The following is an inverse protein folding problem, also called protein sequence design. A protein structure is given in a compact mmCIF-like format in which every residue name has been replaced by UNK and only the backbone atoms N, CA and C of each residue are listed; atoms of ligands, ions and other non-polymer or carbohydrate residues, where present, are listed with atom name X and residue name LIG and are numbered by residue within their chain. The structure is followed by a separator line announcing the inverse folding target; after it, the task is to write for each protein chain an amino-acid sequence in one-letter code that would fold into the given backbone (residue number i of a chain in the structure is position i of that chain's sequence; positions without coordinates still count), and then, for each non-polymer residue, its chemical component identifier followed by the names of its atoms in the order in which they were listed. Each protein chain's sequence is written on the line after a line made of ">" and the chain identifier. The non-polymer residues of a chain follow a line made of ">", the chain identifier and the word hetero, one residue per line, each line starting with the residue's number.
data_IF_957481797793
#
_entry.id   IF_957481797793
#
_cell.length_a   1.000
_cell.length_b   1.000
_cell.length_c   1.000
_cell.angle_alpha   90.00
_cell.angle_beta   90.00
_cell.angle_gamma   90.00
#
_symmetry.space_group_name_H-M   'P 1'
#
loop_
_entity.id
_entity.type
_entity.pdbx_description
1 polymer ?
#
# COMPACT_ATOMS: atom_id res chain seq x y z
N UNK A 1 4.89 -28.98 13.19
CA UNK A 1 3.61 -30.08 12.10
C UNK A 1 3.05 -29.15 11.48
N UNK A 2 3.48 -29.15 10.18
CA UNK A 2 2.70 -28.83 9.07
C UNK A 2 1.52 -29.24 8.70
N UNK A 3 0.59 -28.46 8.67
CA UNK A 3 -0.81 -28.59 8.43
C UNK A 3 -1.13 -29.48 7.14
N UNK A 4 -1.80 -30.45 6.27
CA UNK A 4 -2.32 -31.03 5.57
C UNK A 4 -2.72 -29.99 4.87
N UNK A 5 -2.20 -29.50 3.33
CA UNK A 5 -2.90 -28.95 2.51
C UNK A 5 -2.27 -27.42 2.83
N UNK A 6 -1.43 -27.00 3.18
CA UNK A 6 -1.05 -25.29 3.53
C UNK A 6 -0.07 -25.22 2.60
N UNK A 7 0.01 -24.77 1.89
CA UNK A 7 1.21 -24.42 0.62
C UNK A 7 1.85 -22.99 0.98
N UNK A 8 3.03 -22.51 0.25
CA UNK A 8 3.14 -21.09 0.40
C UNK A 8 3.79 -20.60 -1.09
N UNK A 9 4.11 -19.35 -1.23
CA UNK A 9 4.79 -18.95 -2.33
C UNK A 9 6.33 -19.22 -1.96
N UNK A 10 7.27 -19.15 -2.94
CA UNK A 10 8.34 -18.51 -2.68
C UNK A 10 8.47 -17.50 -1.98
N UNK A 11 9.43 -17.12 -1.02
CA UNK A 11 9.87 -15.93 0.06
C UNK A 11 11.36 -15.20 -0.04
N UNK A 12 12.31 -16.48 -0.43
CA UNK A 12 13.89 -16.07 -0.06
C UNK A 12 14.21 -14.56 -0.99
N UNK A 13 14.20 -14.50 -2.19
CA UNK A 13 14.07 -13.77 -3.38
C UNK A 13 13.58 -13.07 -3.09
N UNK A 14 12.15 -12.68 -3.37
CA UNK A 14 11.06 -11.52 -3.05
C UNK A 14 11.46 -10.97 -1.67
N UNK A 15 11.57 -11.57 -0.56
CA UNK A 15 11.91 -11.03 0.52
C UNK A 15 13.14 -10.20 0.68
N UNK A 16 14.27 -10.68 0.40
CA UNK A 16 15.98 -10.63 0.32
C UNK A 16 15.56 -8.94 -0.78
N UNK A 17 15.13 -8.87 -1.87
CA UNK A 17 14.70 -7.75 -2.96
C UNK A 17 14.07 -6.61 -2.02
N UNK A 18 12.53 -7.20 -1.53
CA UNK A 18 12.08 -5.80 -1.09
C UNK A 18 12.42 -5.48 -0.23
N UNK A 19 13.32 -5.80 1.01
CA UNK A 19 14.20 -5.43 2.21
C UNK A 19 15.20 -4.48 1.90
N UNK A 20 16.14 -5.28 0.88
CA UNK A 20 17.11 -4.59 0.41
C UNK A 20 16.73 -3.09 -0.38
N UNK A 21 15.44 -3.48 -1.18
CA UNK A 21 14.75 -1.89 -1.56
C UNK A 21 14.50 -1.12 -0.67
N UNK A 22 13.47 -1.29 0.42
CA UNK A 22 13.35 -0.59 1.44
C UNK A 22 13.88 0.14 2.21
N UNK A 23 15.32 -0.66 2.78
CA UNK A 23 16.47 0.02 3.25
C UNK A 23 16.89 0.77 2.55
N UNK A 24 17.32 0.58 1.07
CA UNK A 24 18.02 2.03 0.28
C UNK A 24 17.10 2.83 -0.67
N UNK A 25 16.09 2.87 -0.44
CA UNK A 25 15.28 3.81 -0.63
C UNK A 25 14.94 4.78 0.62
N UNK A 26 14.97 4.19 1.98
CA UNK A 26 14.92 4.93 3.09
C UNK A 26 16.28 5.27 3.67
N UNK A 27 17.11 4.58 3.14
CA UNK A 27 18.54 5.59 3.60
C UNK A 27 19.46 6.30 2.44
N UNK A 28 18.76 6.59 0.85
CA UNK A 28 18.82 7.62 -0.03
C UNK A 28 17.77 8.39 0.49
N UNK A 29 16.49 8.41 0.99
CA UNK A 29 15.84 9.31 0.93
C UNK A 29 16.17 10.27 2.54
N UNK A 30 16.68 9.20 3.42
CA UNK A 30 16.87 9.74 4.93
C UNK A 30 18.10 10.70 4.67
N UNK A 31 19.34 10.08 3.86
CA UNK A 31 20.35 11.41 3.45
C UNK A 31 19.97 12.07 2.70
N UNK A 32 18.63 12.45 1.79
CA UNK A 32 19.09 13.84 1.19
C UNK A 32 18.28 14.32 2.41
N UNK A 33 17.28 14.13 3.11
CA UNK A 33 16.54 14.99 3.94
C UNK A 33 18.05 15.29 4.89
N UNK A 34 18.37 14.59 5.45
CA UNK A 34 19.41 14.82 6.45
C UNK A 34 20.57 16.31 5.43
N UNK A 35 20.82 15.71 4.22
CA UNK A 35 21.51 16.93 3.53
C UNK A 35 20.76 18.35 3.55
N UNK A 36 19.29 18.09 3.33
CA UNK A 36 18.55 19.41 3.52
C UNK A 36 18.85 20.22 4.36
N UNK A 37 19.10 19.72 5.53
CA UNK A 37 19.01 20.13 7.10
C UNK A 37 20.31 21.02 6.93
N UNK A 38 21.16 20.78 6.67
CA UNK A 38 22.63 21.52 6.21
C UNK A 38 22.69 22.80 5.30
N UNK A 39 21.79 22.74 4.49
CA UNK A 39 21.39 23.91 3.37
C UNK A 39 20.27 24.89 4.05
N UNK A 40 20.95 26.53 3.59
CA UNK A 40 19.93 27.13 3.57
C UNK A 40 18.95 27.34 2.78
N UNK A 41 17.87 27.95 3.67
CA UNK A 41 16.82 27.92 2.84
C UNK A 41 16.75 28.77 1.48
N UNK A 42 16.93 27.79 0.39
CA UNK A 42 16.65 28.03 -1.30
C UNK A 42 15.90 27.02 -1.28
N UNK A 43 16.22 27.51 -3.31
CA UNK A 43 15.71 26.16 -4.66
C UNK A 43 16.60 25.14 -4.09
N UNK A 44 17.98 25.07 -4.05
CA UNK A 44 18.40 23.59 -3.76
C UNK A 44 18.22 22.45 -2.78
N UNK A 45 17.90 23.05 -1.49
CA UNK A 45 17.04 23.19 -0.24
C UNK A 45 15.29 22.16 -0.66
N UNK A 46 14.84 23.24 -1.33
CA UNK A 46 13.80 22.58 -1.60
C UNK A 46 13.50 21.76 -2.72
N UNK A 47 14.69 21.44 -3.74
CA UNK A 47 14.63 19.93 -4.85
C UNK A 47 15.41 18.94 -3.92
N UNK A 48 16.44 19.19 -3.18
CA UNK A 48 16.93 18.01 -1.82
C UNK A 48 15.69 17.45 -0.77
N UNK A 49 14.75 18.72 -0.25
CA UNK A 49 13.40 17.84 0.31
C UNK A 49 12.37 17.07 -0.72
N UNK A 50 12.26 18.22 -1.75
CA UNK A 50 11.38 17.23 -2.69
C UNK A 50 11.40 15.36 -3.51
N UNK A 51 13.15 15.39 -3.79
CA UNK A 51 13.63 14.31 -4.00
C UNK A 51 13.73 13.21 -2.80
N UNK A 52 14.07 13.95 -1.56
CA UNK A 52 14.12 12.83 -0.49
C UNK A 52 12.27 12.36 -0.47
N UNK A 53 11.57 13.57 0.21
CA UNK A 53 9.70 12.54 0.05
C UNK A 53 9.80 11.72 -1.17
N UNK A 54 10.30 11.82 -2.54
CA UNK A 54 9.85 10.85 -3.76
C UNK A 54 10.43 9.80 -3.28
N UNK A 55 11.56 9.56 -2.73
CA UNK A 55 12.45 8.13 -2.35
C UNK A 55 11.45 7.59 -1.02
N UNK A 56 11.35 8.54 -0.22
CA UNK A 56 10.93 7.78 0.82
C UNK A 56 9.30 7.23 0.58
N UNK A 57 8.41 7.77 -0.04
CA UNK A 57 7.23 7.52 -0.77
C UNK A 57 7.07 6.08 -0.63
N UNK A 58 7.67 5.07 -1.67
CA UNK A 58 7.63 4.23 -1.68
C UNK A 58 8.00 3.10 -0.64
N UNK A 59 8.14 3.42 0.42
CA UNK A 59 9.03 2.74 1.31
C UNK A 59 7.32 1.76 2.17
N UNK A 60 6.91 2.69 2.56
CA UNK A 60 5.75 1.70 3.48
C UNK A 60 4.99 0.75 2.30
N UNK A 61 4.82 0.96 0.96
CA UNK A 61 4.58 0.50 0.05
C UNK A 61 5.01 -0.82 -0.02
N UNK A 62 6.50 -0.81 0.05
CA UNK A 62 7.53 -2.12 0.06
C UNK A 62 7.62 -2.66 0.79
N UNK A 63 7.45 -1.99 2.23
CA UNK A 63 7.36 -2.81 3.60
C UNK A 63 6.06 -3.79 3.96
N UNK A 64 5.03 -3.11 3.30
CA UNK A 64 3.68 -3.75 3.69
C UNK A 64 3.57 -4.97 2.45
N UNK A 65 4.18 -5.00 1.28
CA UNK A 65 4.32 -5.81 0.41
C UNK A 65 5.44 -7.11 0.82
N UNK A 66 6.15 -6.74 1.69
CA UNK A 66 7.30 -7.74 2.14
C UNK A 66 6.78 -8.20 2.92
N UNK A 67 5.90 -7.53 3.97
CA UNK A 67 4.84 -8.07 4.80
C UNK A 67 3.86 -9.05 4.64
N UNK A 68 3.31 -8.83 3.31
CA UNK A 68 2.40 -9.44 2.51
C UNK A 68 2.44 -10.65 2.25
N UNK A 69 3.78 -11.12 1.87
CA UNK A 69 4.35 -12.39 1.09
C UNK A 69 4.94 -13.09 2.22
N UNK A 70 5.35 -12.29 3.03
CA UNK A 70 6.09 -13.59 4.32
C UNK A 70 4.50 -14.35 4.87
N UNK A 71 3.06 -13.36 4.88
CA UNK A 71 2.04 -13.94 5.14
C UNK A 71 1.08 -14.47 4.40
N UNK A 72 2.09 -14.62 3.13
CA UNK A 72 1.11 -15.06 1.91
C UNK A 72 0.69 -16.57 1.84
N UNK A 73 0.08 -17.44 1.91
CA UNK A 73 -0.49 -18.77 1.99
C UNK A 73 -1.54 -19.23 0.67
N UNK A 74 -1.43 -20.32 0.34
CA UNK A 74 -2.41 -21.12 -0.45
C UNK A 74 -2.79 -22.60 0.27
N UNK A 75 -4.17 -22.49 1.03
CA UNK A 75 -4.65 -22.89 1.15
C UNK A 75 -5.48 -24.24 0.61
N UNK A 76 -4.91 -25.35 0.48
CA UNK A 76 -5.83 -26.59 0.09
C UNK A 76 -6.88 -27.15 1.34
N UNK A 77 -8.15 -26.72 0.74
CA UNK A 77 -9.26 -27.58 1.94
C UNK A 77 -10.04 -28.39 1.37
N UNK A 78 -10.96 -29.14 1.97
CA UNK A 78 -11.82 -30.32 1.28
C UNK A 78 -13.19 -29.48 0.60
N UNK A 79 -13.34 -28.57 0.97
CA UNK A 79 -14.32 -27.99 0.20
C UNK A 79 -14.24 -26.54 -0.91
N UNK A 80 -12.49 -26.49 -0.78
CA UNK A 80 -12.13 -25.36 -2.18
C UNK A 80 -10.60 -24.72 -1.79
N UNK A 81 -10.27 -23.96 -2.53
CA UNK A 81 -8.68 -23.38 -2.51
C UNK A 81 -8.86 -22.01 -1.68
N UNK A 82 -8.30 -21.40 -0.69
CA UNK A 82 -7.98 -20.39 -0.29
C UNK A 82 -7.04 -19.85 -0.41
N UNK A 83 -7.01 -18.72 -1.20
CA UNK A 83 -5.87 -17.80 -1.58
C UNK A 83 -5.37 -17.05 -0.55
N UNK A 84 -4.76 -16.32 0.47
CA UNK A 84 -4.84 -15.53 1.16
C UNK A 84 -3.24 -14.49 0.87
N UNK A 85 -3.05 -13.21 0.46
CA UNK A 85 -1.79 -12.57 -0.40
C UNK A 85 -1.92 -11.12 0.62
N UNK A 86 -1.39 -10.38 1.99
CA UNK A 86 -1.87 -9.26 2.20
C UNK A 86 -3.36 -8.97 2.31
N UNK A 87 -3.68 -7.97 1.71
CA UNK A 87 -5.49 -7.58 1.86
C UNK A 87 -6.13 -8.41 0.75
N UNK A 88 -5.25 -9.19 0.02
CA UNK A 88 -6.38 -9.98 -1.08
C UNK A 88 -6.76 -11.14 -0.41
N UNK A 89 -7.65 -11.24 -0.52
CA UNK A 89 -8.24 -12.62 -0.79
C UNK A 89 -8.91 -13.66 -1.43
N UNK A 90 -8.88 -14.46 -1.81
CA UNK A 90 -9.62 -15.36 -3.11
C UNK A 90 -10.40 -16.72 -2.30
N UNK A 91 -11.47 -17.34 -1.96
CA UNK A 91 -12.03 -18.43 -1.93
C UNK A 91 -12.42 -19.25 -3.24
N UNK A 92 -12.08 -20.32 -3.69
CA UNK A 92 -11.97 -21.07 -4.86
C UNK A 92 -12.66 -22.30 -4.43
N UNK A 93 -14.34 -22.20 -4.85
CA UNK A 93 -14.86 -23.83 -4.64
C UNK A 93 -14.18 -24.99 -5.68
N UNK A 94 -14.18 -26.23 -5.43
CA UNK A 94 -13.63 -27.37 -6.49
C UNK A 94 -14.55 -27.47 -7.29
N UNK A 95 -16.14 -27.06 -7.13
CA UNK A 95 -16.65 -26.53 -8.48
C UNK A 95 -16.94 -26.33 -9.31
N UNK A 96 -16.39 -25.21 -9.16
CA UNK A 96 -16.09 -23.82 -9.96
C UNK A 96 -14.33 -24.04 -10.77
N UNK A 97 -13.61 -25.11 -10.47
CA UNK A 97 -12.19 -25.28 -10.91
C UNK A 97 -12.33 -26.18 -12.19
N UNK A 98 -12.15 -25.40 -13.48
CA UNK A 98 -12.28 -25.97 -14.90
C UNK A 98 -11.07 -27.04 -15.18
N UNK A 99 -10.12 -26.13 -14.62
CA UNK A 99 -8.82 -26.83 -14.80
C UNK A 99 -7.74 -26.80 -14.22
N UNK A 100 -6.54 -27.35 -13.76
CA UNK A 100 -5.60 -26.67 -12.94
C UNK A 100 -4.27 -27.08 -14.19
N UNK A 101 -3.45 -26.10 -14.54
CA UNK A 101 -1.83 -26.30 -15.34
C UNK A 101 -1.06 -26.42 -15.12
N UNK A 102 0.18 -26.73 -14.85
CA UNK A 102 1.28 -25.79 -14.74
C UNK A 102 1.96 -25.17 -16.06
N UNK A 103 1.87 -23.57 -15.77
CA UNK A 103 2.60 -22.42 -16.94
C UNK A 103 3.53 -22.90 -17.79
N UNK A 104 4.33 -23.79 -17.69
CA UNK A 104 5.46 -24.20 -18.25
C UNK A 104 5.00 -25.70 -19.47
N UNK A 105 3.61 -26.25 -19.24
CA UNK A 105 2.96 -26.83 -20.02
C UNK A 105 1.74 -25.93 -21.09
N UNK A 106 2.07 -24.76 -20.79
CA UNK A 106 1.57 -23.47 -22.31
C UNK A 106 2.32 -24.21 -23.35
N UNK A 107 1.81 -23.70 -24.42
CA UNK A 107 2.71 -23.50 -25.86
C UNK A 107 2.87 -22.24 -25.88
N UNK A 108 2.97 -21.44 -25.13
CA UNK A 108 3.29 -19.80 -25.52
C UNK A 108 3.95 -19.19 -24.12
N UNK A 109 4.10 -17.96 -24.44
CA UNK A 109 4.62 -17.21 -23.01
C UNK A 109 3.56 -16.37 -22.13
N UNK A 110 3.45 -16.29 -21.13
CA UNK A 110 2.26 -15.38 -20.40
C UNK A 110 3.27 -14.11 -20.06
N UNK A 111 2.43 -13.04 -21.03
CA UNK A 111 2.65 -11.91 -20.62
C UNK A 111 2.54 -11.45 -18.91
N UNK A 112 3.56 -10.83 -18.34
CA UNK A 112 3.48 -10.45 -17.18
C UNK A 112 3.12 -9.22 -17.07
N UNK A 113 1.81 -8.62 -15.79
CA UNK A 113 1.39 -7.92 -15.28
C UNK A 113 2.99 -6.09 -15.36
N UNK A 114 2.61 -5.47 -15.14
CA UNK A 114 3.56 -4.31 -15.71
C UNK A 114 4.06 -3.64 -14.60
N UNK A 115 3.56 -4.15 -13.52
CA UNK A 115 4.25 -3.77 -12.38
C UNK A 115 4.67 -5.18 -11.08
N UNK A 116 5.03 -5.66 -12.06
CA UNK A 116 6.27 -7.19 -11.75
C UNK A 116 6.89 -7.00 -11.13
N UNK A 117 7.74 -7.68 -9.75
CA UNK A 117 8.97 -7.66 -9.68
C UNK A 117 9.21 -8.71 -8.61
N UNK A 118 10.49 -8.95 -7.67
CA UNK A 118 10.67 -10.18 -7.17
C UNK A 118 9.83 -10.29 -6.51
N UNK A 119 9.28 -11.39 -5.98
CA UNK A 119 8.14 -11.31 -5.00
C UNK A 119 6.94 -10.72 -4.74
N UNK A 120 6.30 -10.12 -5.67
CA UNK A 120 5.27 -9.55 -6.14
C UNK A 120 4.98 -9.50 -7.48
N UNK A 121 4.50 -10.98 -8.22
CA UNK A 121 3.44 -10.88 -9.15
C UNK A 121 2.07 -10.29 -9.15
N UNK A 122 1.42 -9.46 -9.00
CA UNK A 122 0.69 -9.35 -8.59
C UNK A 122 -0.17 -8.47 -10.11
N UNK A 123 -1.56 -8.64 -9.94
CA UNK A 123 -2.10 -7.70 -10.97
C UNK A 123 -3.12 -8.81 -12.07
N UNK A 124 -3.52 -7.80 -13.09
CA UNK A 124 -4.40 -8.69 -14.08
C UNK A 124 -3.71 -8.52 -15.52
N UNK A 125 -3.86 -9.37 -16.05
CA UNK A 125 -3.35 -9.33 -17.60
C UNK A 125 -4.24 -9.90 -18.45
N UNK A 126 -4.72 -9.17 -19.79
CA UNK A 126 -4.84 -9.71 -20.74
C UNK A 126 -4.46 -10.79 -21.70
N UNK A 127 -4.96 -12.22 -21.74
CA UNK A 127 -3.46 -12.93 -22.87
C UNK A 127 -4.97 -13.54 -23.77
N UNK A 128 -4.51 -13.47 -25.09
CA UNK A 128 -5.52 -13.57 -26.12
C UNK A 128 -5.95 -15.57 -26.01
N UNK A 129 -5.37 -15.98 -25.82
CA UNK A 129 -5.42 -17.55 -25.84
C UNK A 129 -6.74 -18.07 -24.18
N UNK A 130 -6.13 -17.29 -23.18
CA UNK A 130 -6.85 -17.53 -21.27
C UNK A 130 -7.41 -16.58 -21.16
N UNK A 131 -7.62 -15.27 -22.07
CA UNK A 131 -8.84 -14.38 -21.35
C UNK A 131 -8.24 -13.40 -20.10
N UNK A 132 -8.81 -13.32 -19.04
CA UNK A 132 -8.07 -12.51 -17.99
C UNK A 132 -7.59 -13.41 -17.08
N UNK A 133 -6.78 -12.52 -16.53
CA UNK A 133 -5.30 -14.09 -16.25
C UNK A 133 -4.85 -13.05 -14.95
N UNK A 134 -5.40 -13.07 -13.34
CA UNK A 134 -5.12 -12.87 -12.37
C UNK A 134 -3.89 -13.17 -11.75
N UNK A 135 -2.73 -12.46 -11.26
CA UNK A 135 -1.64 -13.32 -11.03
C UNK A 135 -1.45 -12.90 -9.79
N UNK A 136 -1.38 -13.74 -8.66
CA UNK A 136 -1.04 -13.80 -7.41
C UNK A 136 -0.30 -14.64 -6.42
N UNK A 137 1.15 -14.67 -7.60
CA UNK A 137 2.55 -14.86 -7.47
C UNK A 137 3.36 -14.29 -6.95
N UNK A 138 4.31 -15.37 -6.26
CA UNK A 138 6.18 -14.34 -6.38
C UNK A 138 6.72 -14.36 -7.29
N UNK A 139 7.15 -15.76 -7.82
CA UNK A 139 7.86 -15.76 -9.05
C UNK A 139 7.54 -16.07 -10.04
N UNK A 140 8.02 -16.19 -11.39
CA UNK A 140 7.35 -16.98 -12.18
C UNK A 140 7.51 -18.82 -12.84
N UNK A 141 8.90 -19.08 -12.09
CA UNK A 141 9.20 -20.36 -11.94
C UNK A 141 8.02 -20.67 -11.00
N UNK A 142 7.94 -22.18 -11.92
CA UNK A 142 6.49 -23.11 -10.78
C UNK A 142 5.27 -22.37 -10.83
N UNK A 143 4.79 -21.64 -12.24
CA UNK A 143 3.72 -21.08 -12.17
C UNK A 143 2.28 -21.89 -12.69
N UNK A 144 1.59 -22.38 -12.01
CA UNK A 144 0.17 -22.90 -11.51
C UNK A 144 -1.07 -22.13 -11.91
N UNK A 145 -1.62 -22.14 -12.83
CA UNK A 145 -2.84 -21.75 -13.71
C UNK A 145 -4.10 -22.14 -13.04
N UNK A 146 -4.87 -21.96 -12.90
CA UNK A 146 -5.76 -22.26 -11.96
C UNK A 146 -7.29 -21.52 -12.84
N UNK A 147 -7.82 -22.11 -13.84
CA UNK A 147 -8.81 -22.11 -14.29
C UNK A 147 -10.54 -21.73 -13.81
N UNK A 148 -10.96 -20.68 -13.46
CA UNK A 148 -12.81 -20.53 -12.77
C UNK A 148 -13.44 -19.63 -14.12
N UNK A 149 -14.80 -19.94 -14.08
CA UNK A 149 -16.09 -19.65 -15.07
C UNK A 149 -15.78 -18.25 -15.47
N UNK A 150 -15.25 -17.53 -14.43
CA UNK A 150 -15.30 -15.83 -14.56
C UNK A 150 -13.03 -15.39 -15.06
N UNK A 151 -12.47 -16.18 -14.87
CA UNK A 151 -11.19 -15.67 -14.77
C UNK A 151 -10.20 -16.82 -14.60
N UNK A 152 -8.86 -16.93 -15.10
CA UNK A 152 -7.36 -17.80 -14.83
C UNK A 152 -7.36 -17.11 -13.34
N UNK A 153 -6.59 -17.47 -12.53
CA UNK A 153 -5.61 -17.14 -11.22
C UNK A 153 -4.23 -18.33 -11.58
N UNK A 154 -3.20 -17.64 -11.56
CA UNK A 154 -2.08 -17.74 -11.10
C UNK A 154 -1.19 -17.82 -10.05
N UNK A 155 -0.83 -18.86 -9.42
CA UNK A 155 -0.34 -19.24 -8.29
C UNK A 155 1.16 -19.50 -8.46
N UNK A 156 2.21 -19.55 -7.59
CA UNK A 156 3.75 -20.25 -7.43
C UNK A 156 3.74 -20.73 -6.60
N UNK A 157 3.42 -22.06 -6.12
CA UNK A 157 3.35 -22.67 -4.60
C UNK A 157 4.99 -23.32 -4.93
N UNK A 158 5.63 -23.57 -3.70
CA UNK A 158 7.10 -23.88 -3.65
C UNK A 158 6.98 -25.33 -3.61
N UNK A 159 6.09 -26.29 -3.83
CA UNK A 159 6.58 -27.46 -4.34
C UNK A 159 5.33 -27.74 -5.01
N UNK A 160 5.41 -27.37 -6.45
CA UNK A 160 3.91 -27.58 -7.17
C UNK A 160 3.43 -29.56 -7.38
N UNK A 161 4.69 -29.92 -7.34
CA UNK A 161 4.42 -31.59 -6.83
C UNK A 161 3.81 -31.98 -6.13
N UNK A 162 3.71 -31.70 -4.98
CA UNK A 162 2.95 -31.85 -3.67
C UNK A 162 1.54 -30.97 -3.77
N UNK A 163 1.56 -30.05 -4.49
CA UNK A 163 0.24 -29.07 -4.79
C UNK A 163 -1.01 -29.83 -5.53
N UNK A 164 -0.18 -30.46 -6.85
CA UNK A 164 -0.91 -31.15 -7.70
C UNK A 164 -1.19 -32.81 -7.02
N UNK A 165 -0.74 -32.99 -6.26
CA UNK A 165 -1.01 -34.30 -5.39
C UNK A 165 -2.55 -34.30 -4.36
N UNK A 166 -2.21 -33.03 -3.66
CA UNK A 166 -3.14 -32.68 -2.50
C UNK A 166 -4.47 -32.29 -3.06
N UNK A 167 -4.33 -31.61 -4.23
CA UNK A 167 -5.04 -31.52 -5.06
C UNK A 167 -6.23 -32.70 -6.18
N UNK A 168 -5.96 -33.49 -6.37
CA UNK A 168 -6.00 -34.74 -6.98
C UNK A 168 -6.67 -35.79 -5.67
N UNK A 169 -6.03 -35.86 -3.76
CA UNK A 169 -6.84 -36.54 -3.30
C UNK A 169 -8.09 -35.45 -3.10
N UNK A 170 -8.03 -34.34 -2.93
CA UNK A 170 -8.92 -33.31 -2.18
C UNK A 170 -10.47 -33.31 -3.10
N UNK A 171 -9.45 -33.68 -4.81
CA UNK A 171 -10.97 -33.47 -5.81
C UNK A 171 -11.54 -34.80 -5.50
N UNK A 172 -10.58 -36.10 -5.65
CA UNK A 172 -11.75 -36.99 -5.50
C UNK A 172 -12.37 -37.37 -4.14
N UNK A 173 -12.44 -36.67 -3.76
CA UNK A 173 -13.39 -36.94 -2.37
C UNK A 173 -14.75 -36.23 -2.45
N UNK A 174 -14.65 -35.08 -2.88
CA UNK A 174 -15.72 -34.33 -3.45
C UNK A 174 -16.00 -33.39 -2.33
N UNK A 175 -17.13 -32.97 -2.37
CA UNK A 175 -17.52 -31.38 -1.10
C UNK A 175 -18.73 -32.18 -0.79
N UNK A 176 -19.14 -31.96 0.30
CA UNK A 176 -20.17 -32.20 1.37
C UNK A 176 -21.34 -30.99 1.07
N UNK A 177 -19.92 -29.65 1.24
CA UNK A 177 -21.22 -28.56 1.58
C UNK A 177 -20.27 -27.71 0.57
N UNK A 178 -20.68 -27.13 -0.36
CA UNK A 178 -20.07 -25.80 -1.47
C UNK A 178 -19.21 -24.72 -0.61
N UNK A 179 -17.91 -24.73 -0.13
CA UNK A 179 -17.24 -23.37 -0.60
C UNK A 179 -18.16 -22.36 -1.06
N UNK A 180 -18.68 -21.22 -0.48
CA UNK A 180 -19.06 -19.91 -1.14
C UNK A 180 -17.75 -19.20 -1.64
N UNK A 181 -18.18 -19.17 -2.98
CA UNK A 181 -16.62 -17.94 -3.53
C UNK A 181 -16.70 -16.86 -3.33
N UNK A 182 -15.77 -16.56 -3.07
CA UNK A 182 -15.19 -15.06 -2.15
C UNK A 182 -14.04 -14.47 -2.64
N UNK A 183 -14.36 -12.96 -3.00
CA UNK A 183 -12.89 -12.10 -3.40
C UNK A 183 -13.07 -10.89 -3.03
N UNK A 184 -11.69 -10.66 -2.22
CA UNK A 184 -11.47 -9.32 -1.75
C UNK A 184 -10.44 -8.60 -2.88
N UNK A 185 -10.42 -7.57 -3.34
CA UNK A 185 -9.76 -6.90 -4.07
C UNK A 185 -9.23 -5.36 -3.71
N UNK A 186 -7.86 -5.54 -3.41
CA UNK A 186 -7.12 -3.87 -2.60
C UNK A 186 -7.49 -2.26 -3.73
N UNK A 187 -7.47 -3.11 -4.97
CA UNK A 187 -7.85 -2.14 -5.94
C UNK A 187 -9.21 -1.48 -5.83
N UNK A 188 -10.11 -2.62 -5.77
CA UNK A 188 -11.27 -2.07 -5.25
C UNK A 188 -11.83 -1.56 -3.94
N UNK A 189 -10.87 -1.94 -3.27
CA UNK A 189 -11.07 -1.25 -1.84
C UNK A 189 -10.69 0.80 -2.49
N UNK A 190 -9.02 0.51 -2.93
CA UNK A 190 -9.15 2.02 -3.32
C UNK A 190 -10.33 2.89 -4.47
N UNK A 191 -10.40 1.72 -5.48
CA UNK A 191 -11.70 2.29 -6.03
C UNK A 191 -12.65 3.16 -5.43
N UNK A 192 -13.16 2.09 -4.64
CA UNK A 192 -14.32 2.23 -3.66
C UNK A 192 -14.05 4.04 -3.15
N UNK A 193 -13.05 3.98 -2.05
CA UNK A 193 -12.72 5.24 -1.61
C UNK A 193 -12.56 5.96 -2.38
N UNK A 194 -12.36 6.20 -3.65
CA UNK A 194 -12.26 7.27 -4.54
C UNK A 194 -13.63 7.46 -5.28
N UNK A 195 -14.40 6.85 -5.39
CA UNK A 195 -15.40 6.62 -5.89
C UNK A 195 -16.95 7.51 -4.84
N UNK A 196 -16.54 7.22 -3.85
CA UNK A 196 -17.08 7.57 -2.32
C UNK A 196 -16.59 8.98 -2.32
N UNK A 197 -17.86 9.93 -2.78
CA UNK A 197 -17.50 11.60 -2.40
C UNK A 197 -16.71 11.75 -0.49
N UNK A 198 -17.35 11.03 -0.26
CA UNK A 198 -17.67 11.10 1.68
C UNK A 198 -16.12 10.80 1.95
N UNK A 199 -15.47 9.72 1.50
CA UNK A 199 -13.76 9.59 1.91
C UNK A 199 -12.98 10.80 1.32
N UNK A 200 -13.67 11.04 -0.76
CA UNK A 200 -12.58 11.11 -1.02
C UNK A 200 -12.48 12.81 -0.71
N UNK A 201 -13.30 13.51 -0.67
CA UNK A 201 -13.29 15.46 -0.26
C UNK A 201 -12.17 15.31 0.16
N UNK A 202 -12.44 14.58 2.06
CA UNK A 202 -11.43 15.24 3.34
C UNK A 202 -10.06 14.97 2.72
N UNK A 203 -9.71 13.91 2.31
CA UNK A 203 -8.74 13.32 1.94
C UNK A 203 -7.76 14.19 1.01
N UNK A 204 -8.36 14.86 -0.17
CA UNK A 204 -8.43 16.16 -1.31
C UNK A 204 -8.01 17.00 -0.72
N UNK A 205 -8.63 17.84 0.63
CA UNK A 205 -8.75 18.82 1.28
C UNK A 205 -7.34 18.68 2.03
N UNK A 206 -7.37 17.20 3.09
CA UNK A 206 -6.48 17.50 3.79
C UNK A 206 -5.07 17.63 3.25
N UNK A 207 -5.06 16.83 1.84
CA UNK A 207 -3.75 17.17 0.87
C UNK A 207 -3.44 18.43 0.33
N UNK A 208 -4.63 18.68 0.18
CA UNK A 208 -3.84 20.44 -0.60
C UNK A 208 -3.64 20.70 0.31
N UNK A 209 -4.46 21.33 1.95
CA UNK A 209 -4.01 22.32 3.08
C UNK A 209 -2.84 22.21 3.60
N UNK A 210 -2.35 20.81 3.28
CA UNK A 210 -1.19 20.31 4.01
C UNK A 210 -0.09 20.91 2.58
N UNK A 211 -0.07 20.68 1.45
CA UNK A 211 0.63 21.63 -0.03
C UNK A 211 0.37 23.00 0.31
N UNK A 212 -0.90 23.25 0.70
CA UNK A 212 -0.40 25.13 0.51
C UNK A 212 -0.11 25.48 1.96
N UNK A 213 -0.31 25.15 2.96
CA UNK A 213 1.05 24.99 4.57
C UNK A 213 2.19 25.36 3.84
N UNK A 214 2.88 24.15 3.47
CA UNK A 214 4.14 24.13 2.74
C UNK A 214 4.65 25.04 1.85
N UNK A 215 3.70 25.07 0.92
CA UNK A 215 4.19 26.59 -0.23
C UNK A 215 3.96 28.02 0.93
N UNK A 216 2.97 28.47 1.80
CA UNK A 216 2.73 29.39 2.31
C UNK A 216 3.94 29.32 3.16
N UNK A 217 4.88 28.72 3.98
CA UNK A 217 5.74 28.59 4.74
C UNK A 217 6.90 28.91 3.78
N UNK A 218 7.07 28.29 2.83
CA UNK A 218 8.67 28.49 1.84
C UNK A 218 8.08 29.72 1.27
N UNK A 219 6.98 30.61 0.97
CA UNK A 219 7.04 31.91 0.46
C UNK A 219 7.32 32.87 1.62
N UNK A 220 7.17 33.23 2.73
CA UNK A 220 7.09 33.48 3.81
C UNK A 220 8.84 33.89 4.52
N UNK A 221 9.50 32.64 4.43
CA UNK A 221 10.91 32.14 4.66
C UNK A 221 11.73 33.13 4.32
N UNK A 222 11.57 33.43 2.92
CA UNK A 222 12.90 34.55 2.68
C UNK A 222 12.66 36.18 2.95
N UNK A 223 11.15 36.41 3.33
CA UNK A 223 10.99 37.83 3.63
C UNK A 223 10.97 38.48 4.84
N UNK A 224 11.54 37.27 5.97
CA UNK A 224 12.27 37.09 7.78
C UNK A 224 12.48 36.62 8.01
N UNK A 225 14.09 37.04 8.43
CA UNK A 225 15.01 36.20 9.19
C UNK A 225 14.47 35.89 10.54
N UNK A 226 13.56 36.13 10.80
CA UNK A 226 13.48 36.19 12.53
C UNK A 226 11.83 35.68 12.62
N UNK A 227 11.00 35.34 13.08
CA UNK A 227 9.64 35.08 13.80
C UNK A 227 9.74 34.64 14.50
N UNK A 228 8.53 34.77 15.31
CA UNK A 228 8.07 34.16 16.89
C UNK A 228 7.40 32.91 16.51
N UNK A 229 7.14 32.09 17.32
CA UNK A 229 6.70 30.64 16.88
C UNK A 229 5.71 30.14 18.55
N UNK A 230 4.47 30.81 18.78
CA UNK A 230 3.76 30.83 20.40
C UNK A 230 3.76 32.28 20.32
N UNK A 231 2.94 31.82 22.19
CA UNK A 231 3.01 32.77 23.40
C UNK A 231 3.22 32.59 24.40
N UNK A 232 4.23 33.14 25.60
CA UNK A 232 4.03 32.50 26.74
C UNK A 232 2.95 33.04 27.53
N UNK A 233 2.54 32.27 28.57
CA UNK A 233 1.57 32.00 29.38
C UNK A 233 0.72 33.90 30.02
N UNK A 234 1.46 35.04 29.91
CA UNK A 234 0.77 36.19 29.70
C UNK A 234 0.68 36.70 28.50
N UNK A 235 0.33 35.85 27.01
CA UNK A 235 0.08 36.52 25.80
C UNK A 235 1.63 37.39 25.25
N UNK A 236 2.49 37.44 26.03
CA UNK A 236 3.27 37.89 25.16
C UNK A 236 3.89 36.97 23.82
N UNK A 237 4.25 37.48 22.76
CA UNK A 237 4.80 36.48 21.65
C UNK A 237 6.57 35.77 22.20
N UNK A 238 6.97 34.80 22.42
CA UNK A 238 7.70 34.25 22.43
C UNK A 238 9.23 34.99 21.81
N UNK A 239 10.49 34.79 22.48
CA UNK A 239 11.52 34.76 21.60
C UNK A 239 11.46 34.49 19.91
N UNK A 240 12.32 35.88 19.04
CA UNK A 240 12.14 35.64 17.83
C UNK A 240 13.30 34.32 17.25
N UNK A 241 12.75 33.39 16.14
CA UNK A 241 13.68 32.20 16.34
C UNK A 241 13.94 32.61 14.67
N UNK A 242 14.63 31.91 13.95
CA UNK A 242 15.17 31.26 12.71
C UNK A 242 14.17 30.94 11.74
N UNK A 243 13.61 31.81 10.65
CA UNK A 243 12.38 31.30 9.83
C UNK A 243 12.27 29.85 9.23
N UNK A 244 13.41 29.32 9.51
CA UNK A 244 13.68 28.03 9.38
C UNK A 244 12.85 26.90 10.36
N UNK A 245 12.30 27.44 11.10
CA UNK A 245 11.78 26.75 12.27
C UNK A 245 10.11 26.22 11.88
N UNK A 246 9.75 27.66 10.88
CA UNK A 246 8.48 27.26 10.01
C UNK A 246 8.08 25.67 9.50
N UNK A 247 9.37 25.49 9.22
CA UNK A 247 9.14 24.16 8.29
C UNK A 247 8.65 23.08 8.90
N UNK A 248 8.76 22.99 10.42
CA UNK A 248 8.07 22.10 11.64
C UNK A 248 6.45 22.76 11.35
N UNK A 249 6.23 23.40 11.24
CA UNK A 249 4.42 23.54 10.93
C UNK A 249 3.84 22.24 9.72
N UNK A 250 4.52 22.62 8.59
CA UNK A 250 3.98 21.27 7.48
C UNK A 250 4.81 20.26 7.97
N UNK A 251 5.96 19.72 8.59
CA UNK A 251 6.13 18.53 8.92
C UNK A 251 5.07 17.92 10.05
N UNK A 252 4.99 18.61 10.72
CA UNK A 252 3.51 18.31 12.04
C UNK A 252 2.53 18.18 11.09
N UNK A 253 1.50 18.36 10.34
CA UNK A 253 0.69 18.76 9.80
C UNK A 253 0.65 17.81 8.67
N UNK A 254 1.74 17.52 8.28
CA UNK A 254 2.31 16.36 7.08
C UNK A 254 2.18 14.70 8.12
N UNK A 255 2.13 14.67 9.44
CA UNK A 255 2.73 13.51 10.08
C UNK A 255 0.98 13.58 10.71
N UNK A 256 0.47 14.25 11.25
CA UNK A 256 -1.08 14.51 12.09
C UNK A 256 -2.04 14.05 10.28
N UNK A 257 -2.01 14.53 9.36
CA UNK A 257 -2.68 14.05 8.08
C UNK A 257 -2.25 12.59 7.97
N UNK A 258 -1.02 12.13 7.60
CA UNK A 258 -1.13 10.74 7.11
C UNK A 258 -1.53 9.53 8.29
N UNK A 259 -1.23 10.66 9.79
CA UNK A 259 -1.97 9.39 10.76
C UNK A 259 -3.39 9.15 10.59
N UNK A 260 -4.34 9.99 10.84
CA UNK A 260 -5.53 10.58 10.61
C UNK A 260 -5.92 9.81 9.24
N UNK A 261 -5.15 10.06 7.85
CA UNK A 261 -5.91 9.33 6.31
C UNK A 261 -5.50 7.73 6.89
N UNK A 262 -4.33 7.11 7.54
CA UNK A 262 -4.34 6.09 7.81
C UNK A 262 -4.96 5.33 8.55
N UNK A 263 -5.43 5.55 9.85
CA UNK A 263 -6.55 5.41 10.47
C UNK A 263 -8.03 5.14 9.71
N UNK A 264 -8.66 6.38 9.73
CA UNK A 264 -9.99 6.82 8.69
C UNK A 264 -9.98 5.51 7.39
N UNK A 265 -9.23 5.18 7.20
CA UNK A 265 -8.87 4.67 5.67
C UNK A 265 -8.80 3.09 6.67
N UNK A 266 -8.25 2.93 7.33
CA UNK A 266 -8.70 1.52 8.14
C UNK A 266 -9.82 1.18 8.61
N UNK A 267 -10.80 1.89 9.46
CA UNK A 267 -11.66 2.23 10.37
C UNK A 267 -12.92 2.11 8.48
N UNK A 268 -12.57 2.49 7.64
CA UNK A 268 -13.58 2.25 6.09
C UNK A 268 -13.86 1.24 5.89
N UNK A 269 -12.96 0.10 5.89
CA UNK A 269 -12.69 -1.28 5.69
C UNK A 269 -13.48 -2.01 6.01
N UNK A 270 -14.31 -1.69 7.41
CA UNK A 270 -15.37 -2.32 8.23
C UNK A 270 -16.77 -1.40 7.99
N UNK A 271 -17.84 -2.00 7.19
CA UNK A 271 -18.93 -1.40 6.88
C UNK A 271 -19.78 -0.80 8.21
N UNK A 272 -19.72 -1.51 9.52
CA UNK A 272 -20.06 -1.06 10.80
C UNK A 272 -19.26 0.43 11.17
N UNK A 273 -18.59 0.70 10.80
CA UNK A 273 -17.31 1.39 11.67
C UNK A 273 -17.55 2.78 10.64
N UNK A 274 -18.04 2.58 9.29
CA UNK A 274 -17.76 4.07 8.12
C UNK A 274 -18.17 5.50 8.38
N UNK A 275 -19.19 5.61 9.64
CA UNK A 275 -19.11 6.87 10.88
C UNK A 275 -17.98 7.22 11.02
N UNK A 276 -17.26 6.65 12.01
CA UNK A 276 -16.09 7.02 12.73
C UNK A 276 -15.08 7.47 11.49
N UNK A 277 -14.87 6.62 10.53
CA UNK A 277 -13.78 6.87 9.19
C UNK A 277 -13.88 7.94 8.43
N UNK A 278 -15.02 8.67 8.70
CA UNK A 278 -16.06 9.61 8.20
C UNK A 278 -15.30 10.64 8.81
N UNK A 279 -15.94 10.74 10.15
CA UNK A 279 -15.21 11.88 11.18
C UNK A 279 -13.75 11.84 10.85
N UNK A 280 -12.77 10.50 11.29
CA UNK A 280 -11.47 10.83 11.44
C UNK A 280 -11.02 11.36 9.83
N UNK A 281 -11.50 11.17 8.98
CA UNK A 281 -11.04 11.47 7.31
C UNK A 281 -11.66 13.26 7.65
N UNK A 282 -12.77 13.62 7.92
CA UNK A 282 -13.12 14.53 7.87
C UNK A 282 -11.79 15.33 9.02
N UNK A 283 -11.57 15.23 9.97
CA UNK A 283 -11.33 15.99 10.85
C UNK A 283 -9.45 15.72 10.74
N UNK A 284 -9.27 14.94 9.59
CA UNK A 284 -7.60 14.82 9.22
C UNK A 284 -7.33 17.05 8.63
N UNK A 285 -8.12 17.63 8.48
CA UNK A 285 -8.03 18.85 7.68
C UNK A 285 -7.95 19.76 8.41
N UNK A 286 -8.20 19.40 9.84
CA UNK A 286 -8.00 20.37 10.69
C UNK A 286 -6.97 21.31 10.99
N UNK A 287 -5.86 19.98 11.52
CA UNK A 287 -4.83 20.62 11.79
C UNK A 287 -3.87 21.60 10.72
N UNK A 288 -4.09 20.90 9.28
CA UNK A 288 -3.42 21.52 8.65
C UNK A 288 -4.15 23.02 8.30
N UNK A 289 -5.66 23.22 8.58
CA UNK A 289 -5.96 24.26 8.11
C UNK A 289 -5.67 25.06 9.33
N UNK A 290 -5.86 24.51 10.76
CA UNK A 290 -5.31 26.18 11.58
C UNK A 290 -3.69 25.93 11.58
N UNK A 291 -2.90 25.57 11.26
CA UNK A 291 -1.35 25.88 11.07
C UNK A 291 -1.44 26.67 9.85
N UNK A 292 -2.53 27.01 8.42
CA UNK A 292 -2.56 27.74 7.53
C UNK A 292 -2.77 28.96 7.79
N UNK A 293 -4.22 28.81 8.60
CA UNK A 293 -4.78 30.11 9.58
C UNK A 293 -3.74 30.81 10.39
N UNK A 294 -2.90 29.82 11.23
CA UNK A 294 -1.81 30.59 11.50
C UNK A 294 -0.63 31.39 11.38
N UNK A 295 -0.55 31.43 9.80
CA UNK A 295 0.62 31.72 8.80
C UNK A 295 0.20 33.20 9.00
N UNK A 296 -1.01 33.40 8.65
CA UNK A 296 -1.95 34.68 8.28
C UNK A 296 -1.53 35.42 9.42
N UNK A 297 -1.62 35.22 10.65
CA UNK A 297 -1.37 35.90 12.00
C UNK A 297 0.25 36.53 12.31
N UNK A 298 0.70 35.37 11.77
CA UNK A 298 2.58 35.57 11.90
C UNK A 298 3.05 36.89 12.01
N UNK A 299 3.20 37.96 12.63
CA UNK A 299 3.59 39.14 12.05
C UNK A 299 5.30 39.29 12.64
#
# INVERSE_FOLDING_TARGET
>A
MSSEGTFRPPRRRGLIFQVGAALAFFSAGGLLFYLSMEQQVGLYFILLLLAAMILLSPVPLIIYRAIALSRATYKLEREGLRLRWGLRAEDIPFQSIEWIRPASELGYNLSLPKFSWPGALLGFTSVPELGVVEFIAAETENLTLIATPNRIIAISPVNLKSFMLSYQRMSEMGSLTPMAAFSSQPAVFARYVWRDRAARIPILTTIFLTIALLVGVIVIMPTRQQISIGFEPGGQPLPPVSSERLLLLPILAGLTAAISILTGLFYYRHENQRVAAYLILAGAATTPFLLLLSLVFIR
#
